data_IF_980606578059
#
_entry.id   IF_980606578059
#
_cell.length_a   1.000
_cell.length_b   1.000
_cell.length_c   1.000
_cell.angle_alpha   90.00
_cell.angle_beta   90.00
_cell.angle_gamma   90.00
#
_symmetry.space_group_name_H-M   'P 1'
#
loop_
_entity.id
_entity.type
_entity.pdbx_description
1 polymer ?
#
# COMPACT_ATOMS: atom_id res chain seq x y z
N UNK A 1 16.23 13.59 -39.99
CA UNK A 1 15.80 11.95 -39.21
C UNK A 1 15.28 12.65 -38.06
N UNK A 2 14.83 12.28 -37.74
CA UNK A 2 14.04 12.90 -36.09
C UNK A 2 13.87 11.23 -35.64
N UNK A 3 15.04 11.06 -34.42
CA UNK A 3 15.06 9.47 -34.07
C UNK A 3 13.68 9.86 -32.91
N UNK A 4 12.68 8.72 -33.44
CA UNK A 4 11.22 8.64 -32.60
C UNK A 4 12.03 7.72 -30.86
N UNK A 5 11.64 9.23 -29.90
CA UNK A 5 11.73 8.44 -28.64
C UNK A 5 10.74 7.68 -28.98
N UNK A 6 11.28 6.07 -28.03
CA UNK A 6 10.38 5.65 -28.07
C UNK A 6 9.17 5.79 -26.89
N UNK A 7 7.67 6.37 -27.20
CA UNK A 7 6.86 7.04 -26.70
C UNK A 7 5.94 5.81 -26.14
N UNK A 8 6.10 5.53 -24.51
CA UNK A 8 4.79 4.96 -23.61
C UNK A 8 5.57 5.20 -22.16
N UNK A 9 4.65 5.42 -21.45
CA UNK A 9 5.20 5.31 -19.84
C UNK A 9 5.19 3.83 -19.84
N UNK A 10 6.59 2.92 -18.85
CA UNK A 10 6.47 1.85 -18.62
C UNK A 10 5.62 1.40 -17.82
N UNK A 11 4.33 0.89 -18.16
CA UNK A 11 3.17 0.37 -17.63
C UNK A 11 3.96 -0.79 -16.55
N UNK A 12 3.91 -0.59 -15.02
CA UNK A 12 4.16 -1.81 -14.31
C UNK A 12 2.93 -2.43 -14.02
N UNK A 13 3.37 -3.68 -14.72
CA UNK A 13 1.69 -4.74 -14.89
C UNK A 13 1.82 -4.78 -13.22
N UNK A 14 0.72 -4.94 -12.41
CA UNK A 14 0.14 -5.33 -11.28
C UNK A 14 0.68 -6.44 -10.99
N UNK A 15 0.12 -7.76 -11.59
CA UNK A 15 0.68 -8.73 -11.60
C UNK A 15 2.24 -9.27 -11.52
N UNK A 16 2.98 -8.65 -12.38
CA UNK A 16 4.24 -8.85 -12.74
C UNK A 16 4.70 -8.16 -11.05
N UNK A 17 4.29 -6.95 -10.77
CA UNK A 17 4.75 -6.49 -9.19
C UNK A 17 4.34 -7.41 -7.82
N UNK A 18 3.41 -7.86 -7.90
CA UNK A 18 2.80 -8.76 -6.81
C UNK A 18 3.31 -10.07 -6.71
N UNK A 19 4.05 -10.65 -7.94
CA UNK A 19 4.78 -11.71 -7.88
C UNK A 19 6.29 -11.73 -7.13
N UNK A 20 6.62 -10.61 -6.64
CA UNK A 20 7.67 -10.44 -6.33
C UNK A 20 7.57 -10.53 -4.85
N UNK A 21 6.44 -10.50 -4.23
CA UNK A 21 5.90 -10.23 -2.88
C UNK A 21 5.21 -12.40 -2.33
N UNK A 22 5.25 -13.03 -3.38
CA UNK A 22 4.92 -14.69 -3.12
C UNK A 22 5.73 -15.41 -2.48
N UNK A 23 5.80 -14.76 -1.26
CA UNK A 23 7.01 -15.56 -0.48
C UNK A 23 5.94 -16.83 0.37
N UNK A 24 6.80 -17.62 0.31
CA UNK A 24 5.97 -18.87 1.18
C UNK A 24 4.74 -19.55 0.50
N UNK A 25 5.12 -19.08 -0.78
CA UNK A 25 3.70 -19.92 -1.83
C UNK A 25 2.63 -18.79 -1.24
N UNK A 26 2.39 -18.00 -0.77
CA UNK A 26 1.20 -17.00 -0.31
C UNK A 26 0.88 -16.56 -2.16
N UNK A 27 -0.60 -16.90 -2.42
CA UNK A 27 -1.22 -16.49 -3.38
C UNK A 27 -2.09 -14.90 -3.50
N UNK A 28 -2.58 -15.23 -2.35
CA UNK A 28 -3.98 -14.04 -1.97
C UNK A 28 -3.50 -12.79 -2.25
N UNK A 29 -4.14 -12.29 -3.32
CA UNK A 29 -3.65 -10.96 -4.05
C UNK A 29 -3.82 -9.53 -2.65
N UNK A 30 -4.38 -9.49 -1.80
CA UNK A 30 -4.57 -8.73 -0.46
C UNK A 30 -3.40 -9.30 0.02
N UNK A 31 -3.03 -10.41 0.19
CA UNK A 31 -1.39 -10.45 1.49
C UNK A 31 -0.19 -9.87 0.54
N UNK A 32 -0.50 -10.00 -0.96
CA UNK A 32 0.61 -9.36 -1.80
C UNK A 32 0.65 -7.95 -2.14
N UNK A 33 -0.89 -7.53 -1.75
CA UNK A 33 -0.76 -6.22 -1.45
C UNK A 33 -0.52 -5.71 -0.80
N UNK A 34 -0.80 -5.71 0.84
CA UNK A 34 -0.22 -5.82 2.23
C UNK A 34 1.48 -5.88 1.77
N UNK A 35 1.94 -7.01 1.44
CA UNK A 35 3.53 -6.71 1.36
C UNK A 35 4.04 -5.86 0.56
N UNK A 36 3.37 -5.39 -0.35
CA UNK A 36 4.03 -4.81 -1.19
C UNK A 36 3.78 -3.15 -0.58
N UNK A 37 2.60 -2.74 -0.18
CA UNK A 37 2.79 -1.90 0.47
C UNK A 37 4.35 -1.48 1.81
N UNK A 38 4.73 -2.96 2.29
CA UNK A 38 5.83 -2.49 3.16
C UNK A 38 6.78 -2.71 2.56
N UNK A 39 6.82 -3.25 1.18
CA UNK A 39 8.34 -3.82 0.88
C UNK A 39 8.76 -3.20 -0.55
N UNK A 40 7.53 -2.79 -1.61
CA UNK A 40 7.77 -2.09 -2.63
C UNK A 40 8.18 -0.70 -2.60
N UNK A 41 9.05 -0.25 -4.36
CA UNK A 41 9.02 0.96 -4.27
C UNK A 41 7.56 1.23 -4.57
N UNK A 42 7.40 2.39 -3.53
CA UNK A 42 5.99 3.22 -3.68
C UNK A 42 5.70 3.22 -4.81
N UNK A 43 6.70 4.44 -5.64
CA UNK A 43 6.47 4.94 -7.03
C UNK A 43 5.98 3.58 -8.03
N UNK A 44 6.38 2.30 -7.46
CA UNK A 44 6.44 1.37 -8.86
C UNK A 44 4.72 1.29 -8.47
N UNK A 45 4.76 1.45 -7.14
CA UNK A 45 3.26 0.89 -6.47
C UNK A 45 2.08 1.56 -7.36
N UNK A 46 2.06 2.89 -7.02
CA UNK A 46 1.08 3.73 -7.13
C UNK A 46 0.86 3.85 -8.76
N UNK A 47 2.09 3.59 -10.13
CA UNK A 47 1.77 3.25 -10.93
C UNK A 47 0.97 2.22 -11.51
N UNK A 48 1.37 0.77 -10.36
CA UNK A 48 0.23 -0.12 -11.10
C UNK A 48 -1.26 -0.47 -10.76
N UNK A 49 -1.60 0.33 -9.65
CA UNK A 49 -2.92 0.03 -8.71
C UNK A 49 -3.47 1.51 -8.60
N UNK A 50 -4.67 1.48 -8.66
CA UNK A 50 -5.43 2.75 -8.02
C UNK A 50 -5.05 3.32 -6.66
N UNK A 51 -5.29 4.09 -6.48
CA UNK A 51 -4.88 4.82 -4.97
C UNK A 51 -6.36 4.56 -4.00
N UNK A 52 -7.28 4.26 -4.47
CA UNK A 52 -8.87 4.16 -3.67
C UNK A 52 -8.17 2.71 -3.18
N UNK A 53 -7.64 1.71 -4.72
CA UNK A 53 -7.60 0.29 -3.89
C UNK A 53 -6.66 0.13 -2.71
N UNK A 54 -5.69 0.62 -3.19
CA UNK A 54 -4.16 0.77 -2.00
C UNK A 54 -4.88 1.61 -0.60
N UNK A 55 -5.32 2.45 -0.82
CA UNK A 55 -6.74 2.83 0.61
C UNK A 55 -7.03 2.38 1.05
N UNK A 56 -8.28 1.44 0.41
CA UNK A 56 -8.84 0.30 1.20
C UNK A 56 -8.04 -1.02 1.64
N UNK A 57 -7.31 -1.09 1.08
CA UNK A 57 -6.21 -2.37 1.39
C UNK A 57 -5.57 -2.21 2.91
N UNK A 58 -5.17 -0.78 2.80
CA UNK A 58 -4.03 -0.18 4.27
C UNK A 58 -4.82 0.57 5.12
N UNK A 59 -6.26 0.92 5.02
CA UNK A 59 -6.76 1.17 6.10
C UNK A 59 -7.42 0.05 6.78
N UNK A 60 -8.09 -1.31 5.71
CA UNK A 60 -8.60 -2.77 6.51
C UNK A 60 -7.48 -3.27 6.98
N UNK A 61 -5.66 -3.15 7.10
CA UNK A 61 -5.01 -3.45 7.54
C UNK A 61 -3.86 -2.81 8.29
N UNK A 62 -4.16 -1.66 8.97
CA UNK A 62 -3.32 -0.59 9.21
C UNK A 62 -2.45 -1.44 10.72
N UNK A 63 -3.18 -2.64 11.35
CA UNK A 63 -2.67 -3.92 12.25
C UNK A 63 -1.15 -3.64 11.98
N UNK A 64 -1.04 -3.93 10.82
CA UNK A 64 0.30 -4.68 10.55
C UNK A 64 1.32 -3.58 9.60
N UNK A 65 0.97 -2.40 9.97
CA UNK A 65 1.93 -1.35 9.61
C UNK A 65 2.85 -0.92 11.12
N UNK A 66 4.08 -0.39 10.79
CA UNK A 66 4.52 0.57 12.13
C UNK A 66 4.33 1.85 11.76
N UNK A 67 4.63 2.71 13.01
CA UNK A 67 4.07 3.96 12.83
C UNK A 67 4.52 4.63 11.88
N UNK A 68 6.12 4.16 11.48
CA UNK A 68 6.53 5.47 9.92
C UNK A 68 5.96 5.05 9.01
N UNK A 69 5.02 3.55 8.34
CA UNK A 69 4.84 3.20 7.37
C UNK A 69 3.37 3.87 7.50
N UNK A 70 2.69 3.65 8.80
CA UNK A 70 1.48 4.14 8.91
C UNK A 70 0.90 5.65 8.50
N UNK A 71 2.38 6.71 8.94
CA UNK A 71 2.33 8.07 8.36
C UNK A 71 2.54 8.20 7.30
N UNK A 72 3.57 7.23 6.66
CA UNK A 72 3.52 7.60 5.18
C UNK A 72 2.80 7.31 4.38
N UNK A 73 1.69 5.96 4.32
CA UNK A 73 1.23 5.98 3.86
C UNK A 73 -0.58 6.51 3.66
N UNK A 74 -0.44 7.52 4.83
CA UNK A 74 -1.66 8.19 5.06
C UNK A 74 -1.67 9.13 4.63
N UNK A 75 -0.22 10.19 4.57
CA UNK A 75 0.17 11.12 3.59
C UNK A 75 -0.05 10.95 2.22
N UNK A 76 0.14 9.70 1.12
CA UNK A 76 0.89 9.12 -0.01
C UNK A 76 -0.46 9.15 -0.46
N UNK A 77 -1.88 8.35 0.63
CA UNK A 77 -3.23 7.88 -0.27
C UNK A 77 -4.04 8.93 -0.08
N UNK A 78 -3.56 10.54 0.82
CA UNK A 78 -4.90 11.18 0.91
C UNK A 78 -5.84 11.07 2.13
N UNK A 79 -4.96 10.43 2.94
CA UNK A 79 -6.31 9.64 3.98
C UNK A 79 -6.50 10.98 5.04
N UNK A 80 -7.44 11.21 5.30
CA UNK A 80 -7.50 12.50 6.46
C UNK A 80 -7.70 11.82 7.83
N UNK A 81 -7.42 12.85 9.23
CA UNK A 81 -7.52 11.68 10.28
C UNK A 81 -8.63 11.23 10.42
N UNK A 82 -9.74 11.79 10.53
CA UNK A 82 -11.40 11.19 10.46
C UNK A 82 -11.29 10.19 9.94
N UNK A 83 -11.26 9.66 8.40
CA UNK A 83 -11.08 8.28 7.64
C UNK A 83 -10.40 7.40 8.82
N UNK A 84 -8.99 7.92 8.96
CA UNK A 84 -7.84 6.80 9.59
C UNK A 84 -8.75 6.41 11.25
N UNK A 85 -9.34 7.51 11.67
CA UNK A 85 -9.33 7.12 13.05
C UNK A 85 -10.67 6.09 12.97
N UNK A 86 -11.80 6.35 12.05
CA UNK A 86 -12.70 5.72 12.20
C UNK A 86 -12.25 3.83 11.45
N UNK A 87 -11.14 4.06 11.00
CA UNK A 87 -10.58 2.33 10.76
C UNK A 87 -10.07 1.64 11.78
N UNK A 88 -8.74 2.49 12.70
CA UNK A 88 -7.99 2.75 13.62
C UNK A 88 -9.09 2.28 15.20
N UNK A 89 -9.86 2.51 15.37
CA UNK A 89 -11.10 2.07 16.18
C UNK A 89 -11.74 1.19 15.95
N UNK A 90 -11.97 0.31 15.18
CA UNK A 90 -12.49 -0.97 14.41
C UNK A 90 -10.98 -1.72 14.62
N UNK A 91 -9.81 -1.52 14.60
CA UNK A 91 -8.85 -2.04 14.82
C UNK A 91 -8.63 -2.63 16.13
N UNK A 92 -8.87 -3.60 16.69
CA UNK A 92 -8.78 -4.16 18.32
C UNK A 92 -7.20 -3.87 18.83
N UNK A 93 -6.17 -4.36 17.93
CA UNK A 93 -4.64 -4.17 18.46
C UNK A 93 -4.31 -3.08 18.33
N UNK A 94 -4.98 -1.81 17.35
CA UNK A 94 -4.58 -0.22 17.05
C UNK A 94 -5.56 0.27 18.40
N UNK A 95 -6.64 0.24 18.87
CA UNK A 95 -7.66 0.47 19.41
C UNK A 95 -7.18 0.49 21.02
N UNK A 96 -6.37 -1.03 21.17
CA UNK A 96 -6.20 -1.59 22.91
C UNK A 96 -4.64 -1.28 22.67
N UNK A 97 -3.61 -0.18 21.69
CA UNK A 97 -2.07 0.37 22.61
C UNK A 97 -2.51 1.50 23.20
N UNK A 98 -2.73 1.11 24.82
CA UNK A 98 -2.36 2.05 25.39
C UNK A 98 -0.99 2.47 25.47
N UNK A 99 -0.35 2.22 24.99
CA UNK A 99 1.24 2.84 24.88
C UNK A 99 1.28 3.62 22.92
N UNK A 100 1.45 4.92 22.97
CA UNK A 100 2.64 5.21 22.06
C UNK A 100 2.89 6.64 22.52
N UNK A 101 4.07 6.66 23.37
CA UNK A 101 4.34 8.39 23.79
C UNK A 101 4.77 8.80 22.64
#
# INVERSE_FOLDING_TARGET
>A
MAKDLPSKPTEVDPKSLLQKFAWDRVVSEEELLIRALLYANPIELLKAFPKEKLKEVFLNNLHRFDKKNLNFWKIILEIDEDEFNRHAEKNFRIANKIFSD
#
